data_IF_977803536800
#
_entry.id   IF_977803536800
#
_cell.length_a   1.000
_cell.length_b   1.000
_cell.length_c   1.000
_cell.angle_alpha   90.00
_cell.angle_beta   90.00
_cell.angle_gamma   90.00
#
_symmetry.space_group_name_H-M   'P 1'
#
loop_
_entity.id
_entity.type
_entity.pdbx_description
1 polymer ?
#
# COMPACT_ATOMS: atom_id res chain seq x y z
N UNK A 1 9.70 -33.97 22.14
CA UNK A 1 8.43 -34.58 21.06
C UNK A 1 7.02 -34.12 21.59
N UNK A 2 6.42 -32.90 21.02
CA UNK A 2 5.42 -32.97 21.45
C UNK A 2 4.14 -33.87 21.33
N UNK A 3 3.16 -34.54 21.99
CA UNK A 3 2.38 -35.65 22.02
C UNK A 3 1.84 -35.30 20.32
N UNK A 4 0.96 -36.43 19.82
CA UNK A 4 0.40 -36.68 18.14
C UNK A 4 -1.41 -36.53 18.86
N UNK A 5 -1.45 -35.70 18.38
CA UNK A 5 -2.94 -35.20 18.59
C UNK A 5 -3.94 -36.79 18.80
N UNK A 6 -4.15 -36.76 19.26
CA UNK A 6 -5.29 -38.53 18.72
C UNK A 6 -7.04 -38.05 17.73
N UNK A 7 -7.08 -36.64 17.34
CA UNK A 7 -7.94 -36.53 16.50
C UNK A 7 -7.67 -35.77 14.99
N UNK A 8 -7.98 -35.71 14.28
CA UNK A 8 -8.37 -34.85 13.25
C UNK A 8 -7.88 -33.57 13.37
N UNK A 9 -7.08 -32.45 13.19
CA UNK A 9 -6.93 -31.33 12.94
C UNK A 9 -8.01 -30.52 12.59
N UNK A 10 -8.24 -31.15 11.23
CA UNK A 10 -9.07 -30.22 9.75
C UNK A 10 -10.43 -30.54 10.45
N UNK A 11 -10.92 -31.75 10.89
CA UNK A 11 -12.25 -32.17 11.53
C UNK A 11 -12.25 -31.09 12.60
N UNK A 12 -11.28 -31.18 13.52
CA UNK A 12 -11.57 -30.01 14.33
C UNK A 12 -11.92 -28.59 14.67
N UNK A 13 -11.52 -28.01 12.81
CA UNK A 13 -11.82 -26.54 12.63
C UNK A 13 -12.61 -26.62 11.43
N UNK A 14 -13.38 -27.92 11.93
CA UNK A 14 -14.05 -27.89 9.97
C UNK A 14 -13.89 -27.25 9.00
N UNK A 15 -12.56 -27.22 8.64
CA UNK A 15 -11.92 -26.90 7.22
C UNK A 15 -11.64 -28.12 6.97
N UNK A 16 -11.34 -28.13 5.22
CA UNK A 16 -10.54 -28.81 3.94
C UNK A 16 -9.44 -28.96 4.57
N UNK A 17 -8.24 -30.07 4.13
CA UNK A 17 -7.27 -30.04 3.97
C UNK A 17 -6.23 -29.17 3.10
N UNK A 18 -6.79 -28.62 2.20
CA UNK A 18 -6.39 -27.64 1.25
C UNK A 18 -6.49 -26.41 1.96
N UNK A 19 -7.24 -26.07 2.57
CA UNK A 19 -7.65 -24.76 3.53
C UNK A 19 -6.13 -23.95 3.62
N UNK A 20 -6.85 -22.15 2.68
CA UNK A 20 -5.62 -21.19 3.32
C UNK A 20 -5.35 -20.91 5.11
N UNK A 21 -4.62 -19.91 4.93
CA UNK A 21 -4.19 -19.67 6.35
C UNK A 21 -5.48 -18.26 6.36
N UNK A 22 -5.67 -17.72 6.04
CA UNK A 22 -7.35 -17.27 5.73
C UNK A 22 -8.57 -17.72 6.37
N UNK A 23 -8.54 -18.89 5.68
CA UNK A 23 -9.58 -19.77 5.98
C UNK A 23 -9.31 -20.34 7.94
N UNK A 24 -8.19 -21.04 8.08
CA UNK A 24 -7.60 -21.46 8.81
C UNK A 24 -8.42 -19.97 10.68
N UNK A 25 -8.03 -19.49 10.47
CA UNK A 25 -8.26 -18.32 10.82
C UNK A 25 -9.50 -17.79 11.53
N UNK A 26 -10.41 -17.63 10.12
CA UNK A 26 -11.32 -17.29 10.35
C UNK A 26 -12.38 -18.65 10.53
N UNK A 27 -12.15 -19.69 10.27
CA UNK A 27 -12.78 -20.63 11.45
C UNK A 27 -12.80 -21.36 12.48
N UNK A 28 -11.33 -20.85 12.81
CA UNK A 28 -10.98 -20.62 14.24
C UNK A 28 -11.45 -19.07 15.28
N UNK A 29 -11.84 -18.45 14.44
CA UNK A 29 -12.57 -17.24 15.44
C UNK A 29 -13.98 -17.39 14.99
N UNK A 30 -14.60 -17.86 14.32
CA UNK A 30 -16.04 -18.73 14.27
C UNK A 30 -15.98 -19.47 15.60
N UNK A 31 -15.50 -20.74 15.48
CA UNK A 31 -15.11 -21.37 16.36
C UNK A 31 -15.19 -21.12 17.79
N UNK A 32 -14.42 -20.81 17.87
CA UNK A 32 -13.76 -19.78 19.05
C UNK A 32 -15.00 -18.86 19.90
N UNK A 33 -15.53 -17.90 19.37
CA UNK A 33 -16.90 -17.41 19.40
C UNK A 33 -17.98 -18.34 19.79
N UNK A 34 -18.06 -19.02 19.28
CA UNK A 34 -19.19 -20.27 19.41
C UNK A 34 -19.51 -21.06 20.99
N UNK A 35 -17.96 -21.91 21.07
CA UNK A 35 -17.56 -22.13 22.57
C UNK A 35 -16.56 -21.47 23.27
N UNK A 36 -16.61 -20.41 23.24
CA UNK A 36 -16.23 -19.41 24.60
C UNK A 36 -17.03 -20.23 25.81
N UNK A 37 -16.15 -20.00 26.93
CA UNK A 37 -16.35 -20.27 28.26
C UNK A 37 -17.80 -19.66 28.48
N UNK A 38 -17.28 -17.90 28.63
CA UNK A 38 -18.17 -16.94 28.27
C UNK A 38 -19.37 -16.93 28.33
N UNK A 39 -19.56 -17.52 27.30
CA UNK A 39 -21.29 -18.02 26.62
C UNK A 39 -21.69 -18.94 27.20
N UNK A 40 -21.20 -20.36 27.66
CA UNK A 40 -21.81 -21.33 27.95
C UNK A 40 -20.61 -21.70 29.30
N UNK A 41 -21.06 -21.08 30.44
CA UNK A 41 -20.40 -21.65 31.34
C UNK A 41 -20.56 -22.74 32.10
N UNK A 42 -21.56 -23.35 31.66
CA UNK A 42 -22.50 -24.36 32.16
C UNK A 42 -22.46 -25.97 31.30
N UNK A 43 -22.03 -25.80 30.34
CA UNK A 43 -21.47 -26.61 29.49
C UNK A 43 -19.92 -27.36 29.33
N UNK A 44 -19.32 -28.37 30.37
CA UNK A 44 -18.11 -29.03 29.81
C UNK A 44 -17.83 -29.37 28.83
N UNK A 45 -18.36 -29.54 28.05
CA UNK A 45 -18.37 -29.85 26.54
C UNK A 45 -17.76 -28.85 25.78
N UNK A 46 -18.36 -27.82 25.71
CA UNK A 46 -18.01 -26.61 25.26
C UNK A 46 -16.12 -26.35 25.12
N UNK A 47 -16.21 -26.46 26.88
CA UNK A 47 -14.31 -26.29 27.11
C UNK A 47 -13.84 -27.66 26.63
N UNK A 48 -14.12 -28.68 26.38
CA UNK A 48 -13.12 -29.82 26.22
C UNK A 48 -13.13 -29.10 24.53
N UNK A 49 -14.38 -29.11 23.54
CA UNK A 49 -14.03 -28.55 22.49
C UNK A 49 -13.11 -27.22 22.22
N UNK A 50 -13.44 -26.20 23.00
CA UNK A 50 -12.56 -25.32 22.72
C UNK A 50 -10.73 -26.09 22.90
N UNK A 51 -10.46 -26.60 23.56
CA UNK A 51 -9.15 -27.36 24.17
C UNK A 51 -8.54 -27.71 22.70
N UNK A 52 -9.79 -28.18 21.79
CA UNK A 52 -9.28 -28.93 20.50
C UNK A 52 -8.70 -28.01 19.84
N UNK A 53 -10.09 -27.24 19.55
CA UNK A 53 -9.56 -25.78 18.11
C UNK A 53 -8.60 -25.56 18.77
N UNK A 54 -7.95 -24.98 19.78
CA UNK A 54 -7.01 -24.12 20.18
C UNK A 54 -5.45 -24.89 19.70
N UNK A 55 -5.69 -26.67 20.20
CA UNK A 55 -4.56 -27.08 20.08
C UNK A 55 -4.46 -27.68 18.47
N UNK A 56 -5.64 -27.43 18.08
CA UNK A 56 -5.39 -27.76 16.30
C UNK A 56 -4.86 -26.36 15.71
N UNK A 57 -5.72 -25.34 15.64
CA UNK A 57 -5.20 -23.83 15.41
C UNK A 57 -3.66 -23.77 15.66
N UNK A 58 -3.05 -24.08 16.52
CA UNK A 58 -1.49 -23.53 17.04
C UNK A 58 -0.38 -24.80 15.70
N UNK A 59 -0.97 -25.76 15.42
CA UNK A 59 -0.28 -26.80 14.95
C UNK A 59 -0.52 -26.54 13.91
N UNK A 60 -1.86 -25.69 13.03
CA UNK A 60 -2.05 -25.79 11.41
C UNK A 60 -1.62 -24.05 11.16
N UNK A 61 -1.36 -23.34 12.33
CA UNK A 61 -1.06 -21.96 12.23
C UNK A 61 0.86 -22.05 11.67
N UNK A 62 1.14 -22.92 11.89
CA UNK A 62 2.95 -22.89 11.67
C UNK A 62 2.93 -23.90 10.47
N UNK A 63 3.59 -23.18 9.96
CA UNK A 63 3.51 -23.97 8.60
C UNK A 63 4.37 -25.68 8.43
N UNK A 64 5.29 -25.23 9.25
CA UNK A 64 6.75 -26.47 10.10
C UNK A 64 6.04 -27.60 10.81
N UNK A 65 4.93 -27.34 11.16
CA UNK A 65 4.03 -27.89 12.33
C UNK A 65 3.08 -28.53 11.82
N UNK A 66 2.09 -28.12 10.76
CA UNK A 66 1.23 -28.81 9.83
C UNK A 66 2.07 -29.40 8.82
N UNK A 67 2.93 -29.30 8.05
CA UNK A 67 3.74 -30.14 7.41
C UNK A 67 4.10 -31.34 8.06
N UNK A 68 4.45 -31.24 9.65
CA UNK A 68 5.33 -32.41 9.81
C UNK A 68 3.35 -33.11 10.58
N UNK A 69 2.86 -32.85 10.93
CA UNK A 69 1.42 -33.33 10.84
C UNK A 69 1.07 -34.48 9.41
N UNK A 70 1.26 -33.41 8.33
CA UNK A 70 0.72 -33.97 7.43
C UNK A 70 1.90 -35.22 6.88
N UNK A 71 2.68 -35.23 7.27
CA UNK A 71 3.79 -36.22 6.86
C UNK A 71 3.65 -37.35 7.62
N UNK A 72 2.92 -37.41 8.79
CA UNK A 72 2.59 -38.29 9.88
C UNK A 72 1.66 -38.91 10.06
N UNK A 73 0.48 -38.12 9.37
CA UNK A 73 -1.15 -38.33 8.92
C UNK A 73 -1.04 -39.65 7.75
N UNK A 74 -0.82 -41.10 7.57
CA UNK A 74 -1.36 -41.58 5.93
C UNK A 74 -2.81 -40.89 5.57
N UNK A 75 -3.27 -39.73 5.21
CA UNK A 75 -4.79 -39.29 5.34
C UNK A 75 -5.23 -39.84 3.70
N UNK A 76 -5.45 -41.17 3.93
CA UNK A 76 -6.43 -41.87 2.62
C UNK A 76 -7.59 -41.12 2.22
N UNK A 77 -7.48 -39.78 2.20
CA UNK A 77 -8.84 -38.85 1.36
C UNK A 77 -7.70 -37.71 0.51
N UNK A 78 -6.78 -37.88 -0.17
CA UNK A 78 -5.82 -37.50 -1.28
C UNK A 78 -5.02 -38.33 -1.80
N UNK A 79 -5.07 -39.20 -2.49
CA UNK A 79 -3.85 -39.84 -3.46
C UNK A 79 -4.48 -39.13 -4.72
N UNK A 80 -4.01 -38.35 -5.33
CA UNK A 80 -3.86 -37.46 -6.31
C UNK A 80 -3.50 -35.85 -6.83
N UNK A 81 -2.61 -36.23 -7.69
CA UNK A 81 -1.50 -34.58 -7.92
C UNK A 81 -0.88 -33.65 -7.40
N UNK A 82 0.62 -33.95 -7.43
CA UNK A 82 1.45 -32.93 -8.60
C UNK A 82 1.11 -32.04 -9.19
N UNK A 83 1.91 -31.38 -9.10
CA UNK A 83 1.80 -29.75 -10.46
C UNK A 83 0.73 -29.03 -10.55
N UNK A 84 0.79 -28.62 -9.35
CA UNK A 84 0.36 -26.77 -10.17
C UNK A 84 0.82 -25.81 -9.33
N UNK A 85 2.21 -25.49 -9.65
CA UNK A 85 2.69 -24.07 -9.22
C UNK A 85 2.53 -23.28 -9.99
N UNK A 86 1.49 -22.22 -10.14
CA UNK A 86 1.19 -21.49 -11.53
C UNK A 86 1.49 -19.87 -10.28
N UNK A 87 1.82 -19.26 -10.17
CA UNK A 87 2.03 -18.25 -9.39
C UNK A 87 1.05 -17.03 -11.06
N UNK A 88 0.14 -16.49 -10.64
CA UNK A 88 -0.94 -15.81 -11.45
C UNK A 88 -1.19 -14.74 -10.12
N UNK A 89 -1.36 -13.36 -10.00
CA UNK A 89 -2.42 -12.97 -10.02
C UNK A 89 -3.30 -12.99 -8.51
N UNK A 90 -3.09 -12.20 -7.61
CA UNK A 90 -3.72 -10.92 -7.54
C UNK A 90 -3.66 -10.05 -6.07
N UNK A 91 -2.77 -9.15 -6.22
CA UNK A 91 -2.87 -8.33 -4.93
C UNK A 91 -4.29 -7.20 -4.67
N UNK A 92 -5.55 -7.96 -4.01
CA UNK A 92 -6.48 -7.12 -4.19
C UNK A 92 -6.90 -7.46 -2.14
N UNK A 93 -7.35 -6.62 -1.39
CA UNK A 93 -7.37 -5.30 -1.69
C UNK A 93 -7.70 -5.32 0.02
N UNK A 94 -7.09 -4.67 0.95
CA UNK A 94 -7.17 -4.13 2.10
C UNK A 94 -8.11 -2.51 2.56
N UNK A 95 -8.69 -1.94 1.32
CA UNK A 95 -9.44 -0.76 1.35
C UNK A 95 -10.59 -0.75 1.43
N UNK A 96 -11.41 -1.65 2.64
CA UNK A 96 -12.44 -1.16 2.88
C UNK A 96 -13.26 -1.83 3.92
N UNK A 97 -12.81 -1.47 5.11
CA UNK A 97 -13.81 -1.43 6.48
C UNK A 97 -13.49 0.02 7.62
N UNK A 98 -14.20 1.40 6.41
CA UNK A 98 -14.15 2.51 7.59
C UNK A 98 -15.82 2.87 8.17
N UNK A 99 -16.24 1.73 8.84
CA UNK A 99 -17.09 3.23 9.48
C UNK A 99 -17.28 2.92 11.48
N UNK A 100 -16.87 4.32 11.92
CA UNK A 100 -17.13 4.35 13.53
C UNK A 100 -16.45 3.92 14.30
N UNK A 101 -15.35 4.91 14.59
CA UNK A 101 -15.28 5.02 16.18
C UNK A 101 -16.07 5.49 16.96
N UNK A 102 -16.27 4.78 17.94
CA UNK A 102 -17.21 4.84 19.11
C UNK A 102 -17.15 3.85 20.28
N UNK A 103 -15.93 3.98 21.16
CA UNK A 103 -16.45 3.31 22.51
C UNK A 103 -16.75 2.03 22.48
N UNK A 104 -15.83 1.05 22.55
CA UNK A 104 -15.72 -1.17 23.04
C UNK A 104 -14.55 -0.56 23.71
N UNK A 105 -14.08 -0.77 24.50
CA UNK A 105 -13.18 -1.33 25.63
C UNK A 105 -12.24 -2.71 24.75
N UNK A 106 -10.92 -2.68 25.11
CA UNK A 106 -10.35 -3.49 25.68
C UNK A 106 -10.71 -5.04 25.46
N UNK A 107 -10.65 -6.02 24.32
CA UNK A 107 -10.64 -7.52 24.28
C UNK A 107 -9.80 -8.08 23.30
N UNK A 108 -8.55 -8.73 23.94
CA UNK A 108 -8.05 -9.54 23.34
C UNK A 108 -6.55 -9.15 22.76
N UNK A 109 -5.61 -9.02 23.43
CA UNK A 109 -4.16 -9.49 23.56
C UNK A 109 -3.50 -9.73 24.87
N UNK A 110 -4.48 -10.82 25.15
CA UNK A 110 -4.05 -10.77 26.64
C UNK A 110 -4.54 -12.55 26.75
N UNK A 111 -3.95 -13.65 26.14
CA UNK A 111 -4.15 -15.08 26.45
C UNK A 111 -2.67 -14.80 27.28
N UNK A 112 -2.73 -14.42 28.22
CA UNK A 112 -1.82 -14.65 29.38
C UNK A 112 -2.93 -16.01 30.23
N UNK A 113 -1.75 -17.31 29.99
CA UNK A 113 -2.34 -18.46 30.72
C UNK A 113 -2.53 -18.06 32.36
N UNK A 114 -3.66 -17.49 32.69
CA UNK A 114 -3.95 -17.26 33.91
C UNK A 114 -5.14 -17.62 33.83
N UNK A 115 -5.87 -18.80 33.77
CA UNK A 115 -7.45 -19.30 34.14
C UNK A 115 -8.11 -20.56 33.32
N UNK A 116 -7.34 -21.33 33.18
CA UNK A 116 -7.50 -22.49 33.03
C UNK A 116 -7.64 -23.73 33.90
N UNK A 117 -8.50 -24.29 34.03
CA UNK A 117 -8.75 -25.05 35.57
C UNK A 117 -7.96 -26.24 35.12
N UNK A 118 -7.33 -26.64 35.04
CA UNK A 118 -6.53 -27.68 34.65
C UNK A 118 -6.40 -28.73 36.23
N UNK A 119 -7.21 -29.02 36.59
CA UNK A 119 -7.24 -30.16 37.86
C UNK A 119 -5.99 -30.34 38.17
N UNK A 120 -5.69 -30.84 39.38
CA UNK A 120 -4.61 -31.54 40.24
C UNK A 120 -4.47 -32.81 39.43
N UNK A 121 -3.43 -32.73 38.52
CA UNK A 121 -2.57 -34.12 38.16
C UNK A 121 -1.46 -34.35 38.08
N UNK A 122 -0.85 -34.45 39.01
CA UNK A 122 0.68 -35.27 39.33
C UNK A 122 1.47 -35.07 38.12
N UNK A 123 1.92 -33.82 37.23
CA UNK A 123 3.16 -33.70 36.48
C UNK A 123 4.34 -33.19 37.43
N UNK A 124 4.90 -34.22 38.22
CA UNK A 124 5.99 -34.04 38.75
C UNK A 124 6.89 -33.81 38.11
N UNK A 125 7.07 -32.66 37.63
CA UNK A 125 8.39 -31.84 37.43
C UNK A 125 9.47 -32.09 38.55
N UNK A 126 9.79 -33.16 39.18
CA UNK A 126 11.30 -32.99 40.16
C UNK A 126 12.16 -32.08 39.80
N UNK A 127 12.05 -30.74 40.20
CA UNK A 127 13.30 -30.35 40.62
C UNK A 127 13.83 -30.23 41.98
N UNK A 128 14.60 -31.58 42.01
CA UNK A 128 15.67 -31.80 42.78
C UNK A 128 17.15 -31.35 41.99
N UNK A 129 17.64 -30.73 42.98
CA UNK A 129 19.35 -30.64 42.33
C UNK A 129 19.49 -29.17 41.29
N UNK A 130 19.37 -27.95 42.00
CA UNK A 130 20.22 -27.34 41.85
C UNK A 130 20.71 -26.10 42.66
N UNK A 131 21.11 -26.72 43.42
CA UNK A 131 21.50 -25.88 44.83
C UNK A 131 23.25 -26.75 45.29
N UNK A 132 23.85 -25.77 44.67
CA UNK A 132 25.63 -25.88 44.15
C UNK A 132 25.66 -25.75 42.87
N UNK A 133 25.28 -24.53 42.17
CA UNK A 133 25.88 -24.10 40.82
C UNK A 133 27.15 -23.19 41.89
N UNK A 134 28.46 -23.30 42.08
CA UNK A 134 29.49 -22.33 42.58
C UNK A 134 29.03 -20.77 42.32
N UNK A 135 29.27 -19.89 43.50
CA UNK A 135 28.74 -18.79 43.41
C UNK A 135 29.57 -18.10 42.55
N UNK A 136 30.67 -18.31 42.19
CA UNK A 136 31.41 -17.92 41.01
C UNK A 136 30.30 -18.20 39.59
N UNK A 137 30.10 -19.22 38.88
CA UNK A 137 28.93 -19.44 38.31
C UNK A 137 27.88 -18.34 38.17
N UNK A 138 27.47 -18.06 38.97
CA UNK A 138 26.25 -16.73 39.42
C UNK A 138 26.58 -15.42 38.94
N UNK A 139 28.14 -15.38 39.35
CA UNK A 139 28.35 -14.04 39.17
C UNK A 139 28.96 -13.72 37.78
N UNK A 140 29.29 -14.54 37.41
CA UNK A 140 29.71 -14.64 35.64
C UNK A 140 28.12 -14.81 34.72
N UNK A 141 26.89 -15.20 35.09
CA UNK A 141 25.76 -14.96 34.13
C UNK A 141 25.25 -13.50 34.68
N UNK A 142 24.89 -13.13 36.07
CA UNK A 142 24.80 -11.52 36.36
C UNK A 142 25.48 -10.68 35.67
N UNK A 143 26.67 -10.89 35.03
CA UNK A 143 27.62 -10.47 34.45
C UNK A 143 27.34 -10.05 33.20
N UNK A 144 26.92 -11.15 32.66
CA UNK A 144 26.21 -11.41 31.00
C UNK A 144 25.25 -10.83 31.00
N UNK A 145 24.32 -11.08 31.72
CA UNK A 145 22.83 -10.51 32.06
C UNK A 145 22.93 -9.00 31.78
N UNK A 146 23.46 -8.26 33.09
CA UNK A 146 23.80 -6.88 32.68
C UNK A 146 24.70 -6.08 31.39
N UNK A 147 25.61 -7.31 30.52
CA UNK A 147 26.08 -7.05 29.63
C UNK A 147 25.02 -6.82 28.35
N UNK A 148 24.00 -7.82 28.19
CA UNK A 148 23.09 -8.46 27.61
C UNK A 148 22.07 -6.96 27.50
N UNK A 149 21.73 -6.68 28.51
CA UNK A 149 20.49 -5.76 29.07
C UNK A 149 21.20 -4.10 28.53
N UNK A 150 22.50 -3.84 28.96
CA UNK A 150 23.51 -2.55 27.99
C UNK A 150 22.79 -2.54 26.57
N UNK A 151 23.26 -3.85 25.75
CA UNK A 151 23.52 -4.56 24.52
C UNK A 151 22.28 -4.20 23.94
N UNK A 152 20.72 -4.29 24.84
CA UNK A 152 19.30 -4.37 24.51
C UNK A 152 19.33 -2.86 24.21
N UNK A 153 19.57 -2.21 25.24
CA UNK A 153 19.35 -0.67 25.45
C UNK A 153 19.81 0.09 24.43
N UNK A 154 21.47 -0.16 24.03
CA UNK A 154 22.01 0.52 22.54
C UNK A 154 21.23 0.05 21.21
N UNK A 155 20.51 -1.26 21.47
CA UNK A 155 20.12 -1.46 20.12
C UNK A 155 18.67 -1.00 19.72
N UNK A 156 18.40 -0.64 21.26
CA UNK A 156 16.46 0.15 21.06
C UNK A 156 17.05 1.95 20.68
N UNK A 157 17.91 2.38 21.05
CA UNK A 157 18.32 3.66 20.95
C UNK A 157 18.91 3.93 19.69
N UNK A 158 19.72 2.91 19.13
CA UNK A 158 19.74 2.88 17.40
C UNK A 158 18.30 2.71 16.71
N UNK A 159 17.82 1.69 17.22
CA UNK A 159 16.34 2.00 16.21
C UNK A 159 15.57 3.38 16.20
N UNK A 160 15.20 3.55 17.82
CA UNK A 160 14.80 4.55 17.64
C UNK A 160 15.61 5.88 17.29
N UNK A 161 16.69 6.10 17.25
CA UNK A 161 17.69 7.44 16.31
C UNK A 161 17.12 6.95 14.51
N UNK A 162 17.12 5.66 14.42
CA UNK A 162 16.95 5.05 12.92
C UNK A 162 15.88 5.64 12.56
N UNK A 163 14.78 5.54 13.43
CA UNK A 163 13.31 5.87 13.30
C UNK A 163 12.69 7.10 12.96
N UNK A 164 13.76 8.51 13.91
CA UNK A 164 13.60 9.45 13.65
C UNK A 164 14.23 10.49 12.44
N UNK A 165 15.58 9.62 12.10
CA UNK A 165 15.86 10.49 10.68
C UNK A 165 15.14 9.70 9.47
N UNK A 166 14.67 8.47 9.83
CA UNK A 166 13.51 8.20 8.51
C UNK A 166 12.18 9.40 8.66
N UNK A 167 11.75 9.82 9.60
CA UNK A 167 10.60 10.74 9.91
C UNK A 167 11.18 11.81 9.52
N UNK A 168 12.53 12.38 9.83
CA UNK A 168 12.81 13.44 8.83
C UNK A 168 13.28 13.48 7.83
N UNK A 169 13.53 12.55 7.49
CA UNK A 169 13.88 12.35 5.93
C UNK A 169 12.33 12.41 4.94
N UNK A 170 11.15 11.68 5.88
CA UNK A 170 10.50 12.27 4.66
C UNK A 170 9.63 13.56 5.17
N UNK A 171 9.65 13.77 6.24
CA UNK A 171 9.68 15.56 6.58
C UNK A 171 9.74 16.57 5.14
N UNK A 172 11.35 16.53 5.08
CA UNK A 172 12.25 16.70 4.16
C UNK A 172 11.41 16.48 3.22
N UNK A 173 11.66 15.21 2.16
CA UNK A 173 10.89 14.95 1.06
C UNK A 173 9.39 15.41 1.01
N UNK A 174 8.46 15.71 1.82
CA UNK A 174 7.36 16.52 1.76
C UNK A 174 7.34 17.60 1.43
N UNK A 175 7.84 18.17 2.58
CA UNK A 175 8.33 19.92 2.53
C UNK A 175 8.64 20.23 1.17
N UNK A 176 10.17 19.75 0.37
CA UNK A 176 10.49 19.68 -1.08
C UNK A 176 9.19 19.39 -2.25
N UNK A 177 8.02 18.46 -1.73
CA UNK A 177 7.42 17.99 -2.59
C UNK A 177 6.14 18.99 -2.46
N UNK A 178 5.73 19.60 -1.49
CA UNK A 178 4.77 20.93 -1.22
C UNK A 178 5.51 22.50 -1.72
N UNK A 179 7.12 22.58 -1.37
CA UNK A 179 7.51 23.43 -2.48
C UNK A 179 7.80 23.55 -4.00
N UNK A 180 8.23 22.25 -4.57
CA UNK A 180 7.53 22.28 -6.02
C UNK A 180 6.38 22.61 -6.17
N UNK A 181 5.15 22.13 -5.53
CA UNK A 181 3.49 22.36 -5.98
C UNK A 181 3.46 23.48 -6.19
N UNK A 182 4.06 24.56 -5.22
CA UNK A 182 3.71 25.63 -4.94
C UNK A 182 4.43 26.52 -6.06
N UNK A 183 5.85 26.35 -6.46
CA UNK A 183 6.07 26.81 -7.29
C UNK A 183 5.70 26.34 -8.83
N UNK A 184 4.95 25.38 -8.82
CA UNK A 184 4.38 24.96 -10.56
C UNK A 184 2.73 25.81 -9.97
N UNK A 185 2.78 26.16 -8.96
CA UNK A 185 1.33 26.80 -9.26
C UNK A 185 1.25 28.41 -9.26
N UNK A 186 2.13 28.66 -8.62
CA UNK A 186 3.00 29.95 -9.34
C UNK A 186 3.30 30.66 -10.33
N UNK A 187 4.40 29.64 -11.05
CA UNK A 187 4.28 29.61 -12.55
C UNK A 187 3.10 29.36 -13.79
N UNK A 188 1.84 28.54 -13.03
CA UNK A 188 1.26 28.35 -13.56
C UNK A 188 -0.20 29.28 -13.72
N UNK A 189 0.24 30.42 -12.40
CA UNK A 189 -0.44 31.49 -12.17
C UNK A 189 -0.25 32.70 -13.24
N UNK A 190 1.44 32.99 -13.37
CA UNK A 190 2.36 33.41 -14.35
C UNK A 190 1.75 33.25 -15.46
N UNK A 191 2.25 32.39 -16.10
CA UNK A 191 1.54 31.89 -17.50
C UNK A 191 0.38 32.26 -17.45
N UNK A 192 -0.57 31.94 -16.45
CA UNK A 192 -2.10 32.56 -17.15
C UNK A 192 -1.61 34.08 -17.25
N UNK A 193 -1.84 34.34 -16.17
CA UNK A 193 -1.32 36.31 -16.41
C UNK A 193 -0.95 36.60 -18.18
N UNK A 194 0.07 36.07 -18.33
CA UNK A 194 0.46 36.29 -19.29
C UNK A 194 -0.28 36.23 -20.55
N UNK A 195 -1.04 34.83 -20.37
CA UNK A 195 -2.13 34.48 -21.94
C UNK A 195 -3.24 35.80 -21.80
N UNK A 196 -3.39 36.19 -20.25
CA UNK A 196 -4.27 36.89 -19.93
C UNK A 196 -3.86 38.60 -20.98
N UNK A 197 -2.71 38.70 -20.44
CA UNK A 197 -2.09 39.94 -21.29
C UNK A 197 -2.16 40.01 -23.08
N UNK A 198 -1.64 38.85 -23.34
CA UNK A 198 -1.84 38.83 -24.94
C UNK A 198 -3.16 38.21 -25.26
N UNK A 199 -3.75 37.94 -24.97
CA UNK A 199 -5.85 38.10 -25.05
C UNK A 199 -5.38 39.30 -25.04
N UNK A 200 -5.67 40.26 -23.89
CA UNK A 200 -6.39 41.51 -24.14
C UNK A 200 -5.40 42.47 -25.53
N UNK A 201 -4.26 42.51 -25.41
CA UNK A 201 -3.45 43.00 -26.69
C UNK A 201 -3.89 42.90 -27.76
N UNK A 202 -3.95 41.16 -27.67
CA UNK A 202 -5.11 40.74 -29.63
C UNK A 202 -6.38 41.30 -29.79
N UNK A 203 -7.16 41.66 -28.45
CA UNK A 203 -8.29 41.98 -28.61
C UNK A 203 -8.41 43.52 -29.07
N UNK A 204 -7.33 44.55 -28.23
CA UNK A 204 -7.06 45.96 -28.63
C UNK A 204 -6.48 45.89 -30.28
N UNK A 205 -5.98 45.16 -30.67
CA UNK A 205 -5.81 44.97 -32.09
C UNK A 205 -6.91 45.00 -33.12
N UNK A 206 -7.70 44.01 -32.89
CA UNK A 206 -8.80 43.72 -33.48
C UNK A 206 -9.72 45.25 -33.25
N UNK A 207 -10.12 45.70 -32.43
CA UNK A 207 -10.89 46.62 -32.23
C UNK A 207 -10.25 48.12 -32.80
N UNK A 208 -8.64 48.00 -32.82
CA UNK A 208 -8.19 49.50 -33.64
C UNK A 208 -8.35 48.96 -35.31
N UNK A 209 -7.94 47.51 -35.82
CA UNK A 209 -8.57 47.30 -37.09
C UNK A 209 -9.76 46.36 -37.38
N UNK A 210 -11.00 47.21 -36.92
CA UNK A 210 -12.17 47.08 -37.14
C UNK A 210 -12.56 45.59 -37.58
N UNK A 211 -11.72 44.67 -37.12
CA UNK A 211 -11.57 42.91 -37.11
C UNK A 211 -13.08 42.51 -36.86
N UNK A 212 -14.42 42.57 -37.33
CA UNK A 212 -15.28 42.07 -36.45
C UNK A 212 -15.55 40.40 -36.87
N UNK A 213 -15.45 40.64 -37.96
CA UNK A 213 -15.39 38.92 -38.94
C UNK A 213 -14.22 37.76 -38.57
N UNK A 214 -14.67 36.53 -38.00
CA UNK A 214 -13.55 36.10 -37.91
C UNK A 214 -12.32 35.06 -39.28
N UNK A 215 -12.78 35.66 -39.99
CA UNK A 215 -11.91 35.85 -41.65
C UNK A 215 -10.81 37.09 -41.85
N UNK A 216 -11.31 38.30 -41.02
CA UNK A 216 -10.61 39.07 -40.40
C UNK A 216 -9.49 39.25 -39.67
N UNK A 217 -10.05 38.75 -38.46
CA UNK A 217 -9.23 38.53 -36.93
C UNK A 217 -8.24 37.36 -37.38
N UNK A 218 -8.40 36.43 -38.68
CA UNK A 218 -7.05 35.34 -38.42
C UNK A 218 -6.07 36.20 -39.64
N UNK A 219 -6.43 37.57 -40.25
CA UNK A 219 -5.30 38.23 -40.99
C UNK A 219 -4.99 39.23 -40.23
N UNK A 220 -5.70 39.62 -39.11
CA UNK A 220 -5.19 40.58 -38.42
C UNK A 220 -4.15 39.84 -37.14
N UNK A 221 -4.97 38.73 -36.84
CA UNK A 221 -4.06 38.36 -35.46
C UNK A 221 -2.54 37.97 -35.23
N UNK A 222 -1.97 38.85 -34.04
CA UNK A 222 -0.64 38.52 -34.29
C UNK A 222 -0.72 37.11 -33.21
N UNK A 223 -0.63 36.19 -33.69
CA UNK A 223 -0.73 34.68 -33.07
C UNK A 223 0.35 34.79 -32.15
N UNK A 224 -0.06 33.66 -30.87
CA UNK A 224 0.35 33.18 -29.69
C UNK A 224 1.67 33.10 -29.35
N UNK A 225 2.72 33.01 -28.91
CA UNK A 225 3.79 32.00 -28.82
C UNK A 225 3.46 30.42 -28.49
N UNK A 226 2.73 30.40 -27.86
CA UNK A 226 2.05 29.28 -26.91
C UNK A 226 0.75 28.85 -27.90
N UNK A 227 1.15 27.64 -28.56
CA UNK A 227 0.07 26.69 -29.33
C UNK A 227 -0.39 25.57 -28.35
N UNK A 228 -1.35 25.57 -27.78
CA UNK A 228 -1.55 24.04 -27.50
C UNK A 228 -1.88 22.66 -28.43
N UNK A 229 -0.88 21.96 -27.96
CA UNK A 229 -1.56 20.69 -29.05
C UNK A 229 -3.36 20.20 -29.07
N UNK A 230 -3.41 19.82 -30.09
CA UNK A 230 -4.87 19.46 -30.06
C UNK A 230 -5.10 18.31 -31.47
N UNK A 231 -5.23 17.25 -30.61
CA UNK A 231 -5.59 15.64 -31.46
C UNK A 231 -7.05 15.91 -32.30
N UNK A 232 -6.91 15.65 -33.36
CA UNK A 232 -8.37 15.59 -34.22
C UNK A 232 -8.53 14.50 -34.37
N UNK A 233 -9.90 13.92 -34.51
CA UNK A 233 -10.16 12.73 -35.49
C UNK A 233 -10.06 12.20 -36.74
N UNK A 234 -9.83 13.33 -37.32
CA UNK A 234 -9.27 13.43 -38.93
C UNK A 234 -7.96 13.85 -39.49
N UNK A 235 -7.58 13.62 -40.44
CA UNK A 235 -6.48 14.53 -40.95
C UNK A 235 -6.97 15.94 -41.09
N UNK A 236 -6.39 16.35 -40.58
CA UNK A 236 -6.53 18.35 -40.68
C UNK A 236 -5.66 18.87 -41.97
N UNK A 237 -5.91 19.76 -42.49
CA UNK A 237 -4.92 20.49 -43.82
C UNK A 237 -4.72 21.33 -43.06
N UNK A 238 -3.17 21.83 -42.97
CA UNK A 238 -2.31 22.79 -42.66
C UNK A 238 -2.67 24.18 -43.17
N UNK A 239 -2.64 24.96 -42.47
CA UNK A 239 -2.91 27.02 -43.27
C UNK A 239 -1.64 27.37 -43.39
N UNK A 240 -0.73 27.03 -43.08
CA UNK A 240 0.84 27.60 -42.90
C UNK A 240 1.62 26.93 -44.70
N UNK A 241 1.13 25.45 -44.79
CA UNK A 241 1.32 24.74 -45.92
C UNK A 241 0.61 24.23 -47.02
N UNK A 242 -0.65 24.08 -46.61
CA UNK A 242 -2.17 23.73 -47.30
C UNK A 242 -1.98 22.23 -47.36
N UNK A 243 -0.69 21.40 -46.80
CA UNK A 243 -1.15 20.03 -46.89
C UNK A 243 -1.38 19.25 -46.18
N UNK A 244 -2.55 17.79 -46.01
CA UNK A 244 -3.18 17.36 -45.19
C UNK A 244 -2.00 16.17 -44.16
N UNK A 245 -2.32 16.83 -42.83
CA UNK A 245 -1.25 16.16 -41.86
C UNK A 245 -1.72 15.16 -40.77
N UNK A 246 -0.96 14.40 -40.18
CA UNK A 246 -1.86 13.68 -39.44
C UNK A 246 -3.19 13.93 -38.30
N UNK A 247 -3.34 13.19 -37.83
CA UNK A 247 -4.27 13.81 -36.24
C UNK A 247 -3.65 14.97 -35.17
N UNK A 248 -2.63 15.06 -35.46
CA UNK A 248 -2.06 16.28 -34.34
C UNK A 248 -1.95 17.40 -34.93
N UNK A 249 -2.40 18.45 -34.80
CA UNK A 249 -2.32 19.97 -34.74
C UNK A 249 -2.10 20.58 -34.09
N UNK A 250 -1.47 21.78 -34.01
CA UNK A 250 -1.11 23.13 -33.10
C UNK A 250 -2.42 24.32 -33.65
N UNK A 251 -3.09 24.14 -32.56
CA UNK A 251 -4.69 25.45 -32.66
C UNK A 251 -4.07 26.75 -32.08
N UNK A 252 -4.10 28.17 -33.02
CA UNK A 252 -3.96 29.36 -32.32
C UNK A 252 -4.93 29.13 -31.35
N UNK A 253 -4.56 29.94 -30.12
CA UNK A 253 -5.87 30.20 -29.16
C UNK A 253 -7.08 31.39 -29.49
N UNK A 254 -5.95 32.16 -29.95
CA UNK A 254 -6.91 33.46 -29.99
C UNK A 254 -7.72 32.98 -32.37
N UNK A 255 -6.97 33.37 -33.07
CA UNK A 255 -7.69 32.93 -34.62
C UNK A 255 -7.84 31.65 -34.99
N UNK A 256 -8.05 30.42 -34.24
CA UNK A 256 -8.44 28.79 -34.37
C UNK A 256 -7.77 28.64 -35.56
N UNK A 257 -6.48 29.15 -35.92
CA UNK A 257 -5.62 28.56 -37.20
C UNK A 257 -4.98 27.43 -36.62
N UNK A 258 -5.40 26.13 -38.05
CA UNK A 258 -4.60 24.73 -37.69
C UNK A 258 -3.04 25.16 -38.59
N UNK A 259 -2.11 24.90 -37.48
CA UNK A 259 -0.87 24.50 -38.25
C UNK A 259 0.06 22.93 -37.75
N UNK A 260 0.92 22.63 -38.40
CA UNK A 260 1.34 21.38 -38.11
C UNK A 260 3.05 22.23 -37.72
N UNK A 261 3.20 21.07 -37.29
CA UNK A 261 4.77 21.43 -36.08
C UNK A 261 6.03 22.23 -36.77
N UNK A 262 6.31 21.70 -37.96
CA UNK A 262 7.07 22.64 -39.16
C UNK A 262 6.98 23.85 -39.50
N UNK A 263 5.59 23.92 -39.55
CA UNK A 263 5.11 25.15 -40.02
C UNK A 263 5.28 26.14 -38.50
N UNK A 264 4.58 25.51 -37.67
CA UNK A 264 5.05 26.30 -36.22
C UNK A 264 6.20 26.69 -36.09
N UNK A 265 7.59 25.39 -35.80
CA UNK A 265 8.73 25.96 -36.17
C UNK A 265 9.08 27.01 -36.78
N UNK A 266 8.82 26.95 -37.98
CA UNK A 266 9.31 28.19 -38.88
C UNK A 266 8.48 29.52 -38.59
N UNK A 267 7.42 29.32 -38.33
CA UNK A 267 6.77 30.76 -37.61
C UNK A 267 7.45 31.24 -36.28
N UNK A 268 7.48 30.60 -35.17
CA UNK A 268 8.75 31.00 -34.24
C UNK A 268 10.01 31.77 -34.72
N UNK A 269 10.52 30.91 -35.84
CA UNK A 269 12.46 31.55 -35.75
C UNK A 269 12.10 32.91 -36.35
N UNK A 270 10.81 32.70 -37.88
CA UNK A 270 10.57 34.38 -38.16
C UNK A 270 10.33 35.30 -37.03
N UNK A 271 9.20 34.77 -35.81
CA UNK A 271 8.82 35.80 -35.38
C UNK A 271 10.14 36.62 -33.89
N UNK A 272 10.59 35.12 -33.79
CA UNK A 272 12.36 35.73 -33.03
C UNK A 272 13.20 36.90 -33.47
N UNK A 273 13.21 36.64 -35.03
CA UNK A 273 13.81 37.30 -35.78
C UNK A 273 13.29 38.56 -36.02
N UNK A 274 12.03 39.22 -36.34
CA UNK A 274 11.48 40.36 -36.23
C UNK A 274 11.61 40.88 -34.70
N UNK A 275 11.34 40.44 -33.42
CA UNK A 275 11.30 40.85 -32.57
C UNK A 275 13.05 41.32 -32.02
N UNK A 276 13.70 40.75 -32.93
CA UNK A 276 15.32 40.84 -32.25
C UNK A 276 15.80 42.01 -33.23
N UNK A 277 15.06 42.28 -34.28
CA UNK A 277 14.94 43.71 -35.24
C UNK A 277 15.25 45.15 -34.27
N UNK A 278 16.25 45.79 -34.51
CA UNK A 278 16.47 47.02 -33.45
C UNK A 278 15.03 48.26 -34.05
#
# INVERSE_FOLDING_TARGET
>A
MPLRPTFDLYEALEIDATATKGEIISSYRRLARDHHPDKNPDNAEATANMQKINAAYEILKNQELRANYDRQTPNTRFSFNSDQYQSGDEYDDWENYSYEQEERGDYFDGFGFEGFPFGEHEFGFGGRSARNLRDDARAELIKKIKEMEEAMKRAEELRVQARDQRIKREAEVKAQAEQKEQKQKLAAEEKEKRLRKEKSGQEAIWKAKKATTPSLQRKSCLHSEFWPRQQMKSKFQCMGCLRKRGPVGFKCPYCSSLQCQSCLDDFRVKRAARCAAP
#
